data_IF_532037041366
#
_entry.id   IF_532037041366
#
_cell.length_a   1.000
_cell.length_b   1.000
_cell.length_c   1.000
_cell.angle_alpha   90.00
_cell.angle_beta   90.00
_cell.angle_gamma   90.00
#
_symmetry.space_group_name_H-M   'P 1'
#
loop_
_entity.id
_entity.type
_entity.pdbx_description
1 polymer ?
#
# COMPACT_ATOMS: atom_id res chain seq x y z
N UNK A 1 21.42 -19.71 29.00
CA UNK A 1 22.53 -19.70 27.49
C UNK A 1 21.66 -18.58 26.00
N UNK A 2 21.80 -17.42 26.54
CA UNK A 2 20.73 -16.62 25.16
C UNK A 2 21.08 -17.30 23.79
N UNK A 3 19.77 -17.69 23.14
CA UNK A 3 19.96 -17.96 21.82
C UNK A 3 20.54 -17.26 21.29
N UNK A 4 21.36 -17.61 19.90
CA UNK A 4 22.13 -16.35 19.00
C UNK A 4 20.78 -15.42 17.66
N UNK A 5 20.61 -14.62 18.22
CA UNK A 5 19.82 -13.68 17.57
C UNK A 5 20.24 -13.91 16.14
N UNK A 6 19.32 -14.60 15.57
CA UNK A 6 19.62 -14.95 13.86
C UNK A 6 19.47 -13.36 13.00
N UNK A 7 21.29 -13.28 12.35
CA UNK A 7 21.00 -12.61 11.48
C UNK A 7 19.96 -11.77 10.78
N UNK A 8 19.36 -10.86 10.84
CA UNK A 8 18.55 -10.24 10.25
C UNK A 8 18.76 -10.30 8.53
N UNK A 9 18.06 -10.80 7.78
CA UNK A 9 18.02 -11.19 6.74
C UNK A 9 18.10 -10.02 5.67
N UNK A 10 19.49 -9.49 4.99
CA UNK A 10 19.38 -8.13 4.51
C UNK A 10 18.56 -7.76 4.04
N UNK A 11 18.05 -6.46 3.86
CA UNK A 11 16.77 -6.27 2.81
C UNK A 11 17.25 -6.21 1.48
N UNK A 12 18.69 -6.16 1.10
CA UNK A 12 18.92 -6.20 -0.65
C UNK A 12 19.16 -7.47 -0.88
N UNK A 13 19.40 -8.69 -0.28
CA UNK A 13 19.50 -10.01 -0.61
C UNK A 13 18.18 -10.89 -0.93
N UNK A 14 17.25 -10.17 -1.52
CA UNK A 14 15.70 -10.80 -2.38
C UNK A 14 16.47 -11.81 -4.10
N UNK A 15 15.20 -12.35 -3.68
CA UNK A 15 14.81 -12.80 -5.26
C UNK A 15 14.56 -11.96 -6.06
N UNK A 16 15.05 -12.74 -7.35
CA UNK A 16 14.96 -11.82 -8.57
C UNK A 16 13.34 -11.27 -8.64
N UNK A 17 12.27 -12.22 -8.37
CA UNK A 17 10.68 -12.19 -8.42
C UNK A 17 10.55 -10.59 -7.97
N UNK A 18 10.84 -10.79 -6.40
CA UNK A 18 10.57 -9.51 -5.64
C UNK A 18 11.19 -8.47 -6.13
N UNK A 19 12.17 -8.15 -6.54
CA UNK A 19 13.08 -6.91 -7.43
C UNK A 19 11.77 -6.94 -8.38
N UNK A 20 11.52 -7.65 -9.76
CA UNK A 20 10.61 -7.73 -10.50
C UNK A 20 9.16 -7.07 -9.95
N UNK A 21 8.57 -7.85 -9.02
CA UNK A 21 7.59 -6.60 -7.90
C UNK A 21 7.64 -5.60 -7.56
N UNK A 22 8.26 -5.24 -6.95
CA UNK A 22 9.22 -3.96 -6.38
C UNK A 22 9.59 -2.92 -7.18
N UNK A 23 10.10 -3.06 -8.49
CA UNK A 23 10.31 -2.04 -9.72
C UNK A 23 9.08 -1.67 -10.28
N UNK A 24 7.83 -2.35 -10.16
CA UNK A 24 6.47 -2.77 -10.61
C UNK A 24 5.65 -1.73 -9.89
N UNK A 25 6.18 -1.62 -8.30
CA UNK A 25 5.86 -1.13 -7.27
C UNK A 25 5.87 0.46 -7.48
N UNK A 26 7.03 0.78 -7.72
CA UNK A 26 7.48 2.09 -7.61
C UNK A 26 7.17 2.56 -8.67
N UNK A 27 7.03 2.16 -10.33
CA UNK A 27 6.52 2.68 -11.66
C UNK A 27 5.03 3.16 -11.22
N UNK A 28 4.11 2.07 -10.71
CA UNK A 28 2.77 1.81 -10.43
C UNK A 28 2.47 3.08 -9.53
N UNK A 29 2.78 3.56 -8.46
CA UNK A 29 2.86 4.83 -7.95
C UNK A 29 3.18 5.90 -8.04
N UNK A 30 4.23 5.70 -8.63
CA UNK A 30 4.86 6.72 -9.39
C UNK A 30 3.56 7.60 -10.67
N UNK A 31 2.96 6.59 -11.31
CA UNK A 31 1.82 7.18 -12.10
C UNK A 31 0.87 7.71 -11.47
N UNK A 32 0.57 8.04 -10.03
CA UNK A 32 -0.08 9.36 -9.36
C UNK A 32 0.05 10.52 -9.63
N UNK A 33 1.42 10.56 -9.18
CA UNK A 33 2.09 11.67 -9.17
C UNK A 33 2.84 12.41 -10.57
N UNK A 34 3.17 11.41 -11.37
CA UNK A 34 3.59 11.56 -12.63
C UNK A 34 2.67 12.71 -13.46
N UNK A 35 1.52 12.73 -14.11
CA UNK A 35 0.51 13.70 -14.01
C UNK A 35 0.77 15.04 -13.77
N UNK A 36 0.80 14.92 -12.37
CA UNK A 36 1.27 16.49 -11.82
C UNK A 36 1.53 17.53 -12.76
N UNK A 37 2.42 17.73 -12.55
CA UNK A 37 3.57 18.72 -13.09
C UNK A 37 3.04 19.20 -14.58
N UNK A 38 2.23 17.76 -15.50
CA UNK A 38 1.95 18.50 -16.88
C UNK A 38 1.17 18.77 -17.06
N UNK A 39 -0.25 19.02 -15.88
CA UNK A 39 -1.54 19.65 -15.99
C UNK A 39 -2.07 20.72 -16.67
N UNK A 40 -1.03 21.79 -16.06
CA UNK A 40 -1.33 23.02 -16.77
C UNK A 40 -0.80 22.81 -18.11
N UNK A 41 0.10 22.63 -18.97
CA UNK A 41 0.62 22.20 -20.13
C UNK A 41 -0.65 21.07 -20.92
N UNK A 42 -0.88 20.56 -20.63
CA UNK A 42 -2.12 19.90 -20.79
C UNK A 42 -3.25 20.47 -21.13
N UNK A 43 -3.66 21.32 -20.56
CA UNK A 43 -4.75 22.52 -20.10
C UNK A 43 -4.68 23.23 -21.25
N UNK A 44 -3.27 24.43 -21.05
CA UNK A 44 -3.17 24.87 -22.54
C UNK A 44 -3.50 24.19 -24.00
N UNK A 45 -2.61 23.31 -23.73
CA UNK A 45 -2.74 22.18 -25.63
C UNK A 45 -3.70 21.93 -26.15
N UNK A 46 -4.75 21.15 -25.19
CA UNK A 46 -5.90 21.00 -25.59
C UNK A 46 -6.97 21.53 -25.45
N UNK A 47 -7.10 23.30 -24.84
CA UNK A 47 -7.96 24.05 -24.58
C UNK A 47 -8.98 23.57 -23.79
N UNK A 48 -8.68 22.67 -22.63
CA UNK A 48 -9.36 22.35 -21.97
C UNK A 48 -9.26 23.24 -20.00
N UNK A 49 -10.75 23.23 -19.51
CA UNK A 49 -10.53 23.63 -18.23
C UNK A 49 -10.07 23.12 -17.60
N UNK A 50 -9.05 23.89 -16.03
CA UNK A 50 -8.56 22.97 -14.92
C UNK A 50 -9.79 21.70 -14.65
N UNK A 51 -10.78 21.96 -14.46
CA UNK A 51 -12.07 20.75 -14.02
C UNK A 51 -11.99 20.05 -15.23
N UNK A 52 -11.52 20.08 -16.24
CA UNK A 52 -11.27 19.23 -17.49
C UNK A 52 -10.52 18.19 -17.44
N UNK A 53 -9.01 18.22 -16.94
CA UNK A 53 -7.95 18.03 -16.97
C UNK A 53 -7.90 17.44 -15.28
N UNK A 54 -8.55 18.02 -14.58
CA UNK A 54 -8.51 17.05 -13.01
C UNK A 54 -9.24 16.05 -12.97
N UNK A 55 -10.56 15.32 -14.25
CA UNK A 55 -10.85 14.28 -14.50
C UNK A 55 -9.67 13.84 -14.45
N UNK A 56 -8.44 13.57 -15.08
CA UNK A 56 -7.82 13.07 -15.47
C UNK A 56 -7.10 12.07 -14.03
N UNK A 57 -7.57 12.79 -13.05
CA UNK A 57 -7.21 12.11 -11.50
C UNK A 57 -8.64 11.13 -11.30
N UNK A 58 -9.96 12.17 -11.24
CA UNK A 58 -10.83 11.49 -10.81
C UNK A 58 -11.60 10.28 -11.57
N UNK A 59 -11.41 10.14 -12.93
CA UNK A 59 -11.35 9.09 -13.64
C UNK A 59 -10.46 7.53 -13.02
N UNK A 60 -8.95 8.49 -13.30
CA UNK A 60 -8.52 6.97 -12.60
C UNK A 60 -8.71 6.75 -11.32
N UNK A 61 -8.86 7.28 -10.38
CA UNK A 61 -9.32 7.32 -8.96
C UNK A 61 -10.47 6.29 -8.76
N UNK A 62 -11.61 7.07 -9.44
CA UNK A 62 -12.98 6.60 -8.78
C UNK A 62 -12.80 4.93 -9.54
N UNK A 63 -12.61 4.62 -10.35
CA UNK A 63 -12.28 3.37 -10.84
C UNK A 63 -11.55 2.43 -10.34
N UNK A 64 -10.54 2.74 -10.26
CA UNK A 64 -9.62 2.16 -9.11
C UNK A 64 -10.45 1.91 -7.67
N UNK A 65 -10.92 2.83 -7.28
CA UNK A 65 -11.58 2.68 -5.91
C UNK A 65 -12.90 1.43 -6.27
N UNK A 66 -13.82 1.78 -7.25
CA UNK A 66 -14.72 0.90 -7.74
C UNK A 66 -13.88 -0.40 -7.70
N UNK A 67 -13.05 -1.11 -8.43
CA UNK A 67 -12.69 -1.57 -9.01
C UNK A 67 -11.75 -2.60 -7.72
N UNK A 68 -11.40 -1.90 -7.24
CA UNK A 68 -10.57 -2.52 -5.61
C UNK A 68 -11.81 -3.34 -4.73
N UNK A 69 -13.23 -3.21 -4.54
CA UNK A 69 -13.98 -3.92 -4.11
C UNK A 69 -14.13 -5.12 -4.33
N UNK A 70 -13.66 -5.44 -6.47
CA UNK A 70 -13.74 -6.74 -6.60
C UNK A 70 -12.34 -7.50 -7.07
N UNK A 71 -11.30 -6.64 -6.85
CA UNK A 71 -9.59 -7.56 -7.10
C UNK A 71 -9.59 -8.54 -6.18
N UNK A 72 -10.48 -8.60 -4.69
CA UNK A 72 -9.77 -9.71 -3.78
C UNK A 72 -11.04 -11.27 -4.51
N UNK A 73 -11.99 -10.73 -4.87
CA UNK A 73 -12.62 -11.91 -5.89
C UNK A 73 -11.77 -12.34 -6.82
N UNK A 74 -11.41 -11.55 -7.66
CA UNK A 74 -10.57 -11.96 -9.41
C UNK A 74 -9.69 -12.29 -8.69
N UNK A 75 -8.37 -12.03 -8.11
CA UNK A 75 -7.34 -12.52 -7.39
C UNK A 75 -7.31 -13.98 -6.64
N UNK A 76 -8.74 -14.27 -6.33
CA UNK A 76 -8.81 -15.69 -5.63
C UNK A 76 -9.59 -16.49 -6.63
N UNK A 77 -10.04 -16.63 -7.94
CA UNK A 77 -10.28 -17.25 -8.30
C UNK A 77 -9.06 -17.48 -10.10
N UNK A 78 -8.35 -16.69 -10.46
CA UNK A 78 -7.47 -16.75 -11.49
C UNK A 78 -6.11 -16.84 -10.53
N UNK A 79 -5.73 -16.78 -9.18
CA UNK A 79 -4.34 -16.24 -8.65
C UNK A 79 -3.65 -15.02 -8.52
N UNK A 80 -2.97 -14.52 -7.88
CA UNK A 80 -2.00 -13.46 -7.73
C UNK A 80 -1.34 -13.52 -9.29
N UNK A 81 -0.55 -14.15 -9.62
CA UNK A 81 0.47 -13.99 -10.70
C UNK A 81 -0.38 -13.49 -12.06
N UNK A 82 -1.98 -14.24 -11.76
CA UNK A 82 -2.66 -14.05 -13.23
C UNK A 82 -3.29 -12.58 -13.16
N UNK A 83 -3.47 -12.08 -11.92
CA UNK A 83 -4.26 -10.62 -11.26
C UNK A 83 -2.91 -9.90 -11.67
N UNK A 84 -1.75 -9.66 -10.98
CA UNK A 84 -0.71 -8.69 -11.33
C UNK A 84 -0.27 -8.82 -12.91
N UNK A 85 0.17 -9.78 -13.85
CA UNK A 85 0.09 -9.82 -15.19
C UNK A 85 -0.60 -9.06 -15.74
N UNK A 86 -2.50 -9.28 -15.50
CA UNK A 86 -3.46 -9.12 -16.15
C UNK A 86 -3.19 -7.15 -15.81
N UNK A 87 -3.02 -7.08 -14.54
CA UNK A 87 -3.17 -5.50 -14.22
C UNK A 87 -2.13 -4.57 -14.69
N UNK A 88 -0.98 -5.30 -14.71
CA UNK A 88 0.16 -4.57 -15.71
C UNK A 88 -0.11 -4.66 -16.93
N UNK A 89 -0.79 -5.22 -17.61
CA UNK A 89 -0.49 -5.38 -19.36
C UNK A 89 -2.11 -4.01 -19.73
N UNK A 90 -2.92 -3.80 -18.73
CA UNK A 90 -3.69 -2.96 -18.89
C UNK A 90 -3.00 -1.60 -18.28
N UNK A 91 -2.16 -1.67 -17.38
CA UNK A 91 -1.95 -0.35 -17.48
C UNK A 91 -0.98 -0.05 -18.60
N UNK A 92 -0.37 -0.49 -19.28
CA UNK A 92 1.02 -0.83 -20.65
C UNK A 92 -0.06 -0.02 -21.35
N UNK A 93 -0.99 -0.88 -22.01
CA UNK A 93 -1.92 -0.57 -22.83
C UNK A 93 -2.67 0.61 -22.54
N UNK A 94 -3.24 0.99 -21.78
CA UNK A 94 -4.23 2.19 -21.53
C UNK A 94 -3.06 3.39 -21.19
N UNK A 95 -1.92 3.32 -20.69
CA UNK A 95 -1.06 4.44 -20.68
C UNK A 95 -0.67 4.69 -22.07
N UNK A 96 -0.24 3.75 -22.96
CA UNK A 96 0.40 3.99 -24.49
C UNK A 96 -1.69 4.68 -24.87
N UNK A 97 -2.60 4.61 -25.40
CA UNK A 97 -3.53 4.94 -25.94
C UNK A 97 -4.14 6.74 -24.91
N UNK A 98 -3.46 6.48 -23.68
CA UNK A 98 -3.53 7.77 -23.10
C UNK A 98 -2.51 9.10 -23.73
N UNK A 99 -1.43 8.04 -24.21
CA UNK A 99 -0.05 9.19 -24.86
C UNK A 99 -0.38 9.62 -26.29
N UNK A 100 -1.43 8.65 -26.66
CA UNK A 100 -1.65 8.67 -28.45
C UNK A 100 -2.72 9.62 -28.81
N UNK A 101 -3.76 9.95 -27.60
CA UNK A 101 -5.16 10.72 -28.36
C UNK A 101 -4.46 12.03 -27.97
N UNK A 102 -5.44 12.81 -29.02
CA UNK A 102 -5.65 14.08 -28.39
C UNK A 102 -6.57 14.71 -28.29
N UNK A 103 -7.71 14.03 -28.01
CA UNK A 103 -9.10 14.62 -26.61
C UNK A 103 -8.75 14.25 -25.69
N UNK A 104 -8.92 15.70 -24.90
CA UNK A 104 -8.97 15.40 -23.42
C UNK A 104 -9.89 14.05 -22.86
N UNK A 105 -10.82 13.89 -23.23
CA UNK A 105 -12.33 12.86 -23.03
C UNK A 105 -11.62 11.89 -23.36
N UNK A 106 -10.73 11.31 -24.29
CA UNK A 106 -9.93 10.21 -24.60
C UNK A 106 -9.06 10.01 -23.73
N UNK A 107 -8.50 10.62 -23.58
CA UNK A 107 -7.39 11.13 -21.76
C UNK A 107 -7.97 10.32 -20.72
N UNK A 108 -9.28 11.19 -20.19
CA UNK A 108 -10.00 10.75 -19.20
C UNK A 108 -10.58 8.88 -19.30
N UNK A 109 -11.30 8.51 -19.87
CA UNK A 109 -11.61 7.66 -20.49
C UNK A 109 -10.25 6.01 -21.05
N UNK A 110 -9.11 6.92 -21.54
CA UNK A 110 -7.92 5.87 -21.06
C UNK A 110 -7.54 5.48 -19.85
N UNK A 111 -7.27 7.16 -19.12
CA UNK A 111 -6.99 7.13 -17.45
C UNK A 111 -7.77 5.90 -16.47
N UNK A 112 -9.06 5.94 -16.56
CA UNK A 112 -10.32 5.25 -16.48
C UNK A 112 -9.86 3.79 -16.33
N UNK A 113 -9.15 3.39 -17.63
CA UNK A 113 -8.68 1.97 -17.93
C UNK A 113 -7.73 1.62 -17.34
N UNK A 114 -6.36 2.72 -17.22
CA UNK A 114 -5.18 2.58 -16.48
C UNK A 114 -5.67 2.46 -15.08
N UNK A 115 -6.91 2.91 -14.50
CA UNK A 115 -7.17 2.85 -12.88
C UNK A 115 -7.77 1.34 -12.62
N UNK A 116 -8.20 0.81 -13.78
CA UNK A 116 -8.22 -0.42 -13.73
C UNK A 116 -7.05 -1.42 -12.78
N UNK A 117 -6.21 -1.24 -13.93
CA UNK A 117 -5.35 -2.35 -14.46
C UNK A 117 -4.08 -2.11 -12.71
N UNK A 118 -4.24 -0.77 -11.87
CA UNK A 118 -3.38 -0.28 -10.88
C UNK A 118 -4.14 -1.04 -9.59
N UNK A 119 -6.07 -1.12 -9.72
CA UNK A 119 -6.94 -1.73 -9.01
C UNK A 119 -6.23 -3.30 -8.60
N UNK A 120 -6.34 -3.74 -10.36
CA UNK A 120 -5.48 -4.98 -10.03
C UNK A 120 -4.14 -5.92 -9.78
N UNK A 121 -3.19 -4.70 -9.88
CA UNK A 121 -1.88 -4.71 -9.57
C UNK A 121 -1.49 -4.36 -7.99
N UNK A 122 -2.20 -3.20 -7.91
CA UNK A 122 -1.66 -2.88 -6.33
C UNK A 122 -2.43 -3.81 -4.96
N UNK A 123 -3.56 -4.40 -5.22
CA UNK A 123 -3.86 -5.12 -4.62
C UNK A 123 -3.40 -6.74 -4.02
N UNK A 124 -2.55 -7.28 -5.57
CA UNK A 124 -1.96 -8.44 -5.37
C UNK A 124 -0.29 -8.27 -5.14
N UNK A 125 0.63 -7.26 -5.57
CA UNK A 125 1.55 -6.72 -5.58
C UNK A 125 2.19 -7.41 -3.99
N UNK A 126 1.67 -7.03 -3.10
CA UNK A 126 1.91 -6.87 -1.77
C UNK A 126 2.22 -8.37 -1.41
N UNK A 127 0.89 -9.28 -1.91
CA UNK A 127 0.47 -10.87 -1.64
C UNK A 127 2.08 -11.33 -1.94
N UNK A 128 2.21 -11.12 -3.49
CA UNK A 128 2.81 -11.85 -4.64
C UNK A 128 4.62 -11.45 -3.54
N UNK A 129 4.95 -10.33 -2.92
CA UNK A 129 6.35 -9.49 -2.35
C UNK A 129 6.22 -10.51 -1.05
N UNK A 130 5.40 -10.52 -0.61
CA UNK A 130 5.34 -11.63 0.79
C UNK A 130 5.15 -13.01 0.58
N UNK A 131 5.06 -13.57 -0.37
CA UNK A 131 5.40 -14.81 -0.73
C UNK A 131 6.37 -15.20 -1.37
N UNK A 132 7.38 -14.36 -2.20
CA UNK A 132 8.25 -14.23 -2.89
C UNK A 132 9.56 -14.06 -2.16
N UNK A 133 9.30 -13.24 -0.48
CA UNK A 133 10.47 -12.46 -0.21
C UNK A 133 11.04 -13.76 1.06
N UNK A 134 12.91 -13.35 0.55
CA UNK A 134 13.53 -14.24 1.74
C UNK A 134 13.69 -13.70 2.98
N UNK A 135 13.57 -12.41 2.83
CA UNK A 135 13.59 -11.34 4.99
C UNK A 135 12.44 -12.15 5.29
N UNK A 136 11.31 -12.85 5.19
CA UNK A 136 10.51 -12.65 5.89
C UNK A 136 9.62 -11.71 6.07
N UNK A 137 7.60 -11.65 6.61
CA UNK A 137 7.16 -10.80 5.94
C UNK A 137 7.36 -9.46 6.69
N UNK A 138 8.18 -9.23 7.51
CA UNK A 138 8.57 -7.95 8.03
C UNK A 138 9.65 -7.18 6.77
N UNK A 139 10.38 -7.85 6.15
CA UNK A 139 11.38 -7.65 5.68
C UNK A 139 10.52 -7.40 3.82
N UNK A 140 9.33 -7.69 3.81
CA UNK A 140 8.89 -7.79 2.67
C UNK A 140 7.99 -6.37 3.05
N UNK A 141 6.93 -6.26 3.60
CA UNK A 141 6.50 -4.89 4.07
C UNK A 141 7.66 -4.28 3.61
N UNK A 142 8.57 -3.80 4.59
CA UNK A 142 9.84 -2.88 4.33
C UNK A 142 10.32 -2.58 2.90
N UNK A 143 10.25 -3.30 2.42
CA UNK A 143 10.96 -3.37 0.62
C UNK A 143 9.89 -2.68 -0.33
N UNK A 144 8.08 -3.23 0.04
CA UNK A 144 7.06 -2.51 -0.14
C UNK A 144 6.59 -0.85 0.53
N UNK A 145 6.49 -0.48 1.15
CA UNK A 145 6.43 0.70 1.72
C UNK A 145 7.75 1.34 1.31
N UNK A 146 9.23 1.39 0.67
CA UNK A 146 10.30 1.64 0.37
C UNK A 146 9.73 1.50 -1.08
N UNK A 147 9.56 0.98 -1.82
CA UNK A 147 8.68 0.95 -3.25
C UNK A 147 7.90 1.75 -3.25
N UNK A 148 6.97 2.13 -2.32
CA UNK A 148 5.75 3.00 -2.52
C UNK A 148 6.36 4.63 -2.41
N UNK A 149 6.82 4.98 -1.56
CA UNK A 149 7.87 5.99 -1.03
C UNK A 149 8.47 6.74 -1.88
N UNK A 150 9.31 5.71 -2.57
CA UNK A 150 10.26 5.40 -3.72
C UNK A 150 9.62 6.42 -5.28
N UNK A 151 8.17 5.83 -5.71
CA UNK A 151 7.41 5.72 -6.36
C UNK A 151 6.32 7.21 -6.23
N UNK A 152 6.32 8.02 -5.03
CA UNK A 152 5.87 8.41 -4.62
C UNK A 152 6.93 10.37 -5.11
N UNK A 153 8.15 9.95 -4.50
CA UNK A 153 9.27 10.85 -4.45
C UNK A 153 9.74 11.04 -6.30
N UNK A 154 10.12 10.09 -6.64
CA UNK A 154 10.49 9.99 -8.05
C UNK A 154 9.85 10.31 -9.11
N UNK A 155 8.07 10.26 -9.22
CA UNK A 155 7.27 10.47 -10.36
C UNK A 155 7.05 11.44 -10.64
N UNK A 156 6.70 12.68 -9.63
CA UNK A 156 6.55 14.30 -10.31
C UNK A 156 8.28 14.27 -10.80
N UNK A 157 9.40 13.90 -10.63
CA UNK A 157 10.45 14.29 -11.16
C UNK A 157 10.39 13.81 -12.34
N UNK A 158 10.52 12.69 -12.71
CA UNK A 158 10.14 12.26 -14.36
C UNK A 158 9.01 12.71 -15.13
N UNK A 159 8.17 12.86 -14.70
CA UNK A 159 6.84 13.57 -14.78
C UNK A 159 6.96 15.13 -15.29
N UNK A 160 8.36 15.46 -14.55
CA UNK A 160 8.02 16.89 -14.97
C UNK A 160 9.39 17.25 -16.05
N UNK A 161 10.29 15.97 -16.21
CA UNK A 161 11.36 15.72 -16.90
C UNK A 161 10.52 15.47 -18.07
N UNK A 162 9.67 14.52 -18.38
CA UNK A 162 9.30 14.04 -19.71
C UNK A 162 8.23 14.80 -19.94
N UNK A 163 7.43 15.72 -19.09
CA UNK A 163 6.64 16.55 -19.43
C UNK A 163 6.93 17.79 -20.20
N UNK A 164 8.60 18.37 -20.03
CA UNK A 164 9.00 19.03 -20.54
C UNK A 164 9.33 19.26 -21.88
N UNK A 165 9.78 17.91 -22.10
CA UNK A 165 9.98 17.54 -24.11
C UNK A 165 8.27 17.51 -24.45
N UNK A 166 7.74 17.09 -23.80
CA UNK A 166 5.99 16.58 -24.30
C UNK A 166 5.31 16.13 -22.96
N UNK A 167 3.97 17.36 -23.06
CA UNK A 167 3.05 16.22 -21.92
C UNK A 167 2.56 15.29 -22.29
N UNK A 168 2.93 14.44 -23.43
CA UNK A 168 2.75 13.32 -24.20
C UNK A 168 3.87 12.20 -23.23
N UNK A 169 4.83 12.41 -22.87
CA UNK A 169 6.27 12.15 -22.30
C UNK A 169 5.89 11.19 -21.25
N UNK A 170 5.13 11.88 -20.47
CA UNK A 170 4.91 10.88 -19.03
C UNK A 170 3.82 9.65 -19.58
N UNK A 171 3.03 9.78 -20.40
CA UNK A 171 2.40 8.16 -20.54
C UNK A 171 3.05 7.42 -21.12
N UNK A 172 3.98 7.85 -21.90
CA UNK A 172 4.54 6.98 -22.68
C UNK A 172 6.10 5.92 -22.14
N UNK A 173 6.46 7.25 -20.95
CA UNK A 173 7.31 6.64 -20.09
C UNK A 173 6.75 5.80 -19.20
N UNK A 174 5.54 5.70 -18.87
CA UNK A 174 5.09 4.82 -17.67
C UNK A 174 4.72 3.68 -18.62
N UNK A 175 4.52 3.59 -20.03
CA UNK A 175 4.06 2.24 -20.89
C UNK A 175 5.47 1.67 -21.01
N UNK A 176 5.83 2.06 -20.86
CA UNK A 176 7.53 1.67 -21.25
C UNK A 176 8.22 0.87 -20.00
N UNK A 177 8.29 1.48 -18.98
CA UNK A 177 8.63 1.22 -17.55
C UNK A 177 7.71 0.35 -17.10
N UNK A 178 6.41 0.12 -17.64
CA UNK A 178 5.11 -1.00 -17.02
C UNK A 178 5.60 -1.94 -17.72
N UNK A 179 5.87 -1.91 -19.43
CA UNK A 179 6.04 -3.24 -19.88
C UNK A 179 7.34 -3.29 -19.68
N UNK A 180 8.77 -2.89 -19.06
CA UNK A 180 9.62 -3.65 -19.04
C UNK A 180 9.06 -4.37 -17.09
N UNK A 181 8.06 -3.81 -16.65
CA UNK A 181 7.83 -4.54 -15.51
C UNK A 181 7.00 -6.01 -15.86
N UNK A 182 6.17 -5.74 -16.42
CA UNK A 182 5.27 -6.86 -17.36
C UNK A 182 6.53 -7.77 -17.60
N UNK A 183 7.14 -7.81 -18.07
CA UNK A 183 8.18 -8.86 -18.37
C UNK A 183 8.93 -9.47 -17.83
N UNK A 184 9.68 -8.49 -17.05
CA UNK A 184 9.96 -9.00 -15.55
C UNK A 184 9.04 -9.61 -14.72
N UNK A 185 7.98 -9.71 -14.58
CA UNK A 185 6.90 -10.17 -13.50
C UNK A 185 6.98 -11.72 -14.51
N UNK A 186 6.84 -11.42 -15.66
CA UNK A 186 6.59 -12.95 -16.49
C UNK A 186 7.46 -13.73 -16.34
N UNK A 187 8.74 -13.02 -16.43
CA UNK A 187 9.81 -13.72 -16.43
C UNK A 187 10.50 -14.49 -14.84
N UNK A 188 10.20 -13.51 -13.86
CA UNK A 188 10.18 -14.19 -12.42
C UNK A 188 10.13 -14.88 -11.53
N UNK A 189 8.40 -14.08 -11.49
CA UNK A 189 7.30 -14.53 -10.51
C UNK A 189 6.75 -15.87 -10.93
N UNK A 190 7.08 -16.96 -9.74
CA UNK A 190 6.31 -18.06 -10.04
C UNK A 190 5.04 -17.94 -10.03
N UNK A 191 4.41 -19.16 -10.52
CA UNK A 191 3.38 -19.09 -9.88
C UNK A 191 3.08 -19.90 -8.79
N UNK A 192 2.16 -18.82 -8.01
CA UNK A 192 1.91 -19.06 -6.03
C UNK A 192 0.31 -19.71 -6.66
N UNK A 193 0.31 -20.73 -5.35
CA UNK A 193 -0.69 -21.01 -4.70
C UNK A 193 -1.61 -20.23 -4.85
N UNK A 194 -3.15 -21.07 -5.38
CA UNK A 194 -4.33 -19.98 -5.11
C UNK A 194 -5.39 -20.24 -3.85
N UNK A 195 -6.02 -19.34 -3.46
CA UNK A 195 -6.37 -19.77 -2.35
C UNK A 195 -7.48 -20.48 -2.31
N UNK A 196 -7.66 -21.12 -0.84
CA UNK A 196 -8.77 -22.21 -0.98
C UNK A 196 -9.92 -22.19 -1.22
N UNK A 197 -10.19 -20.73 -0.67
CA UNK A 197 -11.46 -20.19 -0.61
C UNK A 197 -11.69 -18.93 -1.55
N UNK A 198 -12.46 -18.91 -2.52
CA UNK A 198 -13.33 -17.74 -2.80
C UNK A 198 -13.55 -16.68 -2.27
N UNK A 199 -13.10 -15.75 -2.54
CA UNK A 199 -13.52 -14.50 -1.49
C UNK A 199 -14.82 -13.91 -2.05
N UNK A 200 -15.33 -13.77 -1.39
CA UNK A 200 -16.82 -12.59 -2.37
C UNK A 200 -16.85 -11.64 -1.93
N UNK A 201 -17.52 -11.06 -3.52
CA UNK A 201 -17.02 -9.82 -4.16
C UNK A 201 -17.74 -8.74 -3.39
N UNK A 202 -19.10 -8.82 -2.39
CA UNK A 202 -19.41 -8.00 -1.30
C UNK A 202 -19.08 -8.08 -0.23
N UNK A 203 -17.89 -8.86 0.38
CA UNK A 203 -16.99 -8.99 1.53
C UNK A 203 -16.70 -7.35 1.92
N UNK A 204 -16.15 -6.70 1.19
CA UNK A 204 -15.39 -5.74 1.47
C UNK A 204 -16.86 -4.31 1.68
N UNK A 205 -18.06 -4.37 1.05
CA UNK A 205 -19.33 -3.33 1.51
C UNK A 205 -19.60 -4.22 2.87
N UNK A 206 -19.74 -5.56 2.89
CA UNK A 206 -19.82 -6.05 4.42
C UNK A 206 -19.21 -5.75 5.44
N UNK A 207 -18.18 -5.27 4.98
CA UNK A 207 -17.04 -5.29 6.37
C UNK A 207 -16.89 -3.73 6.92
N UNK A 208 -17.48 -3.27 5.81
CA UNK A 208 -18.18 -0.92 6.21
C UNK A 208 -18.68 -1.49 7.21
N UNK A 209 -19.62 -2.55 7.34
CA UNK A 209 -20.64 -2.55 8.70
C UNK A 209 -20.08 -2.53 10.50
N UNK A 210 -18.84 -2.87 9.99
CA UNK A 210 -17.92 -2.94 11.43
C UNK A 210 -17.45 -1.03 11.69
N UNK A 211 -18.19 -0.84 13.16
CA UNK A 211 -17.98 0.45 13.42
C UNK A 211 -16.66 1.14 12.96
N UNK A 212 -15.76 0.45 13.47
CA UNK A 212 -14.10 0.79 13.64
C UNK A 212 -13.14 1.22 12.44
N UNK A 213 -13.74 0.05 11.20
CA UNK A 213 -13.49 0.09 10.14
C UNK A 213 -14.14 1.58 9.02
N UNK A 214 -15.44 1.37 9.31
CA UNK A 214 -16.34 2.65 8.86
C UNK A 214 -15.94 4.02 9.59
N UNK A 215 -15.59 4.16 10.62
CA UNK A 215 -15.26 5.53 11.29
C UNK A 215 -13.78 5.70 10.42
N UNK A 216 -12.75 4.65 10.57
CA UNK A 216 -11.35 4.64 9.95
C UNK A 216 -11.74 5.22 8.14
N UNK A 217 -12.47 4.98 7.74
CA UNK A 217 -12.56 4.77 6.05
C UNK A 217 -13.38 6.46 5.94
N UNK A 218 -14.11 6.50 7.09
CA UNK A 218 -14.64 7.65 6.59
C UNK A 218 -13.63 8.96 6.68
N UNK A 219 -13.10 8.45 8.23
CA UNK A 219 -11.88 9.68 8.03
C UNK A 219 -10.84 9.73 6.85
N UNK A 220 -10.25 8.65 6.38
CA UNK A 220 -9.85 8.56 5.31
C UNK A 220 -10.11 9.02 4.37
N UNK A 221 -11.47 8.71 4.04
CA UNK A 221 -11.96 9.74 2.31
C UNK A 221 -11.78 11.16 3.08
N UNK A 222 -12.12 12.00 3.99
CA UNK A 222 -12.35 13.31 4.48
C UNK A 222 -10.67 13.47 4.23
N UNK A 223 -9.50 12.91 4.46
CA UNK A 223 -8.51 12.84 4.52
C UNK A 223 -7.99 13.06 3.07
N UNK A 224 -7.90 11.64 2.39
CA UNK A 224 -7.79 11.92 0.76
C UNK A 224 -8.47 12.97 0.39
N UNK A 225 -9.76 13.49 0.35
CA UNK A 225 -10.71 14.34 0.00
C UNK A 225 -9.39 15.93 -0.39
N UNK A 226 -9.57 16.38 0.88
CA UNK A 226 -8.23 17.40 1.34
C UNK A 226 -6.51 17.46 0.47
N UNK A 227 -6.30 16.09 0.42
CA UNK A 227 -5.10 15.73 0.08
C UNK A 227 -4.95 15.76 -1.57
N UNK A 228 -6.14 15.28 -1.71
CA UNK A 228 -6.40 15.14 -3.93
C UNK A 228 -6.88 16.77 -4.38
N UNK A 229 -7.58 17.42 -3.49
CA UNK A 229 -7.63 18.91 -3.65
C UNK A 229 -6.34 18.81 -3.69
N UNK A 230 -5.30 19.53 -2.88
CA UNK A 230 -4.41 20.07 -2.85
C UNK A 230 -3.30 19.57 -4.22
N UNK A 231 -3.21 18.23 -4.39
CA UNK A 231 -2.60 17.45 -5.62
C UNK A 231 -3.09 18.08 -6.85
N UNK A 232 -4.09 18.12 -6.97
CA UNK A 232 -5.04 17.99 -8.58
C UNK A 232 -5.45 19.42 -8.87
N UNK A 233 -4.51 20.57 -8.38
CA UNK A 233 -4.93 22.23 -8.17
C UNK A 233 -3.97 23.07 -7.83
N UNK A 234 -2.94 22.09 -6.42
CA UNK A 234 -1.94 23.66 -7.13
C UNK A 234 -0.75 23.66 -7.11
N UNK A 235 -0.88 23.31 -8.61
CA UNK A 235 0.15 23.64 -9.72
C UNK A 235 -0.20 24.76 -10.34
N UNK A 236 -1.64 25.18 -10.80
CA UNK A 236 -1.93 26.20 -10.73
C UNK A 236 -1.65 27.61 -10.35
N UNK A 237 -2.02 28.04 -9.62
CA UNK A 237 -1.70 29.42 -8.37
C UNK A 237 0.38 28.78 -9.05
N UNK A 238 0.80 28.09 -9.24
CA UNK A 238 2.31 28.31 -8.92
C UNK A 238 2.92 29.11 -10.31
N UNK A 239 2.29 28.72 -11.16
CA UNK A 239 3.03 29.49 -12.87
C UNK A 239 4.08 29.26 -12.83
N UNK A 240 4.73 28.02 -12.71
CA UNK A 240 6.18 27.15 -12.91
C UNK A 240 5.59 26.21 -14.60
N UNK A 241 6.98 26.23 -14.64
CA UNK A 241 6.85 25.32 -15.97
C UNK A 241 6.21 23.40 -15.39
N UNK A 242 6.43 22.14 -16.47
CA UNK A 242 6.59 21.19 -16.05
C UNK A 242 7.64 20.80 -15.29
N UNK A 243 8.99 21.00 -15.60
CA UNK A 243 10.32 20.59 -15.12
C UNK A 243 9.96 21.38 -13.63
N UNK A 244 9.87 22.66 -13.40
CA UNK A 244 9.84 23.35 -12.53
C UNK A 244 9.05 22.60 -11.36
N UNK A 245 7.68 22.44 -11.67
CA UNK A 245 6.44 22.00 -11.02
C UNK A 245 6.99 20.18 -10.43
N UNK A 246 7.71 19.78 -11.28
CA UNK A 246 8.37 18.21 -11.37
C UNK A 246 9.56 18.27 -10.01
N UNK A 247 9.92 19.15 -9.79
CA UNK A 247 11.34 19.76 -8.32
C UNK A 247 10.15 19.57 -7.62
N UNK A 248 9.47 20.77 -7.35
CA UNK A 248 8.59 21.12 -6.49
C UNK A 248 7.40 20.31 -5.48
N UNK A 249 7.16 19.07 -6.24
CA UNK A 249 6.22 17.52 -6.33
C UNK A 249 7.69 16.62 -5.59
N UNK A 250 8.60 16.98 -6.39
CA UNK A 250 9.92 15.85 -5.70
C UNK A 250 10.46 16.42 -4.30
N UNK A 251 10.51 17.88 -4.27
CA UNK A 251 10.46 18.14 -2.92
C UNK A 251 9.24 17.55 -1.81
N UNK A 252 8.22 17.45 -2.25
CA UNK A 252 7.25 17.23 -1.24
C UNK A 252 7.20 15.60 -1.20
N UNK A 253 7.53 14.64 -2.36
CA UNK A 253 7.21 13.85 -2.15
C UNK A 253 8.76 13.16 -1.41
N UNK A 254 9.95 13.70 -1.36
CA UNK A 254 10.66 13.55 -0.44
C UNK A 254 10.27 13.85 0.84
N UNK A 255 9.92 14.85 1.61
CA UNK A 255 9.18 14.70 2.91
C UNK A 255 8.20 13.83 2.94
N UNK A 256 7.41 13.49 1.93
CA UNK A 256 5.83 12.50 2.51
C UNK A 256 6.68 10.71 2.92
N UNK A 257 8.24 10.60 2.28
CA UNK A 257 8.47 9.74 2.23
C UNK A 257 9.78 9.05 3.50
N UNK A 258 10.15 10.81 3.62
CA UNK A 258 11.22 10.70 5.09
C UNK A 258 10.20 10.71 6.44
N UNK A 259 8.58 11.30 6.01
CA UNK A 259 7.89 11.26 7.34
C UNK A 259 7.39 10.30 7.60
N UNK A 260 6.70 9.58 6.27
CA UNK A 260 6.04 8.33 6.73
C UNK A 260 7.37 7.36 6.84
N UNK A 261 8.33 6.92 6.78
CA UNK A 261 9.57 5.97 7.14
C UNK A 261 10.04 6.17 8.22
N UNK A 262 10.15 7.40 8.90
CA UNK A 262 11.21 7.47 9.50
C UNK A 262 10.14 8.10 10.82
N UNK A 263 9.73 9.17 10.67
CA UNK A 263 8.92 10.14 11.59
C UNK A 263 8.02 9.37 12.38
N UNK A 264 7.09 8.70 11.30
CA UNK A 264 5.46 8.72 11.78
C UNK A 264 5.50 7.53 12.83
N UNK A 265 6.41 6.19 12.79
CA UNK A 265 6.25 5.26 13.55
C UNK A 265 7.55 6.11 14.81
N UNK A 266 8.11 6.78 15.16
CA UNK A 266 8.70 7.52 16.33
C UNK A 266 7.72 8.11 16.91
N UNK A 267 6.72 8.88 16.31
CA UNK A 267 5.93 9.78 17.22
C UNK A 267 4.96 9.02 17.34
N UNK A 268 4.34 8.09 16.62
CA UNK A 268 3.04 6.99 17.37
C UNK A 268 4.07 6.07 18.51
N UNK A 269 5.12 5.68 18.28
CA UNK A 269 5.70 4.73 19.80
C UNK A 269 5.88 5.92 20.79
N UNK A 270 5.56 7.20 20.86
CA UNK A 270 5.69 8.08 21.90
C UNK A 270 4.16 8.88 21.98
N UNK A 271 3.32 8.84 21.09
CA UNK A 271 2.56 9.84 21.69
C UNK A 271 1.11 8.98 21.46
N UNK A 272 0.86 7.68 20.99
CA UNK A 272 -0.11 6.92 20.44
C UNK A 272 -0.68 7.64 19.21
N UNK A 273 -0.95 6.29 18.10
CA UNK A 273 -1.23 6.84 16.95
C UNK A 273 -2.51 8.01 16.81
N UNK A 274 -3.61 7.88 17.34
CA UNK A 274 -4.91 8.85 17.53
C UNK A 274 -4.19 10.50 18.14
N UNK A 275 -3.79 10.86 18.77
CA UNK A 275 -3.05 11.97 19.10
C UNK A 275 -2.09 12.72 17.72
N UNK A 276 -1.33 11.85 17.24
CA UNK A 276 -0.54 12.15 16.49
C UNK A 276 -1.20 12.74 15.19
N UNK A 277 -2.39 11.59 14.74
CA UNK A 277 -3.30 12.20 13.58
C UNK A 277 -3.85 13.26 14.07
N UNK A 278 -4.55 13.09 14.90
CA UNK A 278 -5.69 14.87 14.96
C UNK A 278 -4.21 16.20 15.22
N UNK A 279 -3.30 15.97 15.76
CA UNK A 279 -2.36 16.99 15.27
C UNK A 279 -1.95 17.29 13.89
N UNK A 280 -1.90 16.14 13.07
CA UNK A 280 -1.77 16.33 11.32
C UNK A 280 -2.47 16.87 11.06
N UNK A 281 -3.82 16.21 11.56
CA UNK A 281 -5.22 17.18 10.38
C UNK A 281 -5.24 18.23 10.87
N UNK A 282 -4.96 18.59 11.89
CA UNK A 282 -5.40 19.97 12.48
C UNK A 282 -4.03 20.63 11.48
N UNK A 283 -2.70 20.31 11.48
CA UNK A 283 -1.71 21.07 10.94
C UNK A 283 -2.01 20.75 9.35
N UNK A 284 -2.33 19.81 8.52
CA UNK A 284 -2.91 20.23 6.92
C UNK A 284 -4.09 20.85 6.83
N UNK A 285 -5.02 20.72 8.05
CA UNK A 285 -5.99 22.06 7.75
C UNK A 285 -5.40 23.21 7.46
N UNK A 286 -4.47 23.91 8.86
CA UNK A 286 -3.31 24.85 8.89
C UNK A 286 -3.09 25.12 7.15
N UNK A 287 -2.19 24.21 7.09
CA UNK A 287 -1.48 24.54 5.57
C UNK A 287 -2.04 24.63 4.23
N UNK A 288 -3.88 23.89 4.30
CA UNK A 288 -4.62 24.40 3.11
C UNK A 288 -4.80 25.72 3.39
N UNK A 289 -5.38 26.19 4.84
CA UNK A 289 -5.85 27.60 4.64
C UNK A 289 -4.75 28.79 4.45
N UNK A 290 -3.29 27.96 4.52
CA UNK A 290 -1.97 29.46 4.24
C UNK A 290 -2.49 29.15 2.82
N UNK A 291 -2.45 28.16 1.99
CA UNK A 291 -2.49 28.09 0.36
C UNK A 291 -3.30 28.75 0.35
N UNK A 292 -4.89 28.36 0.69
CA UNK A 292 -6.17 29.58 0.34
C UNK A 292 -5.86 30.61 0.00
N UNK A 293 -5.17 31.56 1.23
CA UNK A 293 -4.90 32.83 1.94
C UNK A 293 -3.83 33.45 0.72
N UNK A 294 -2.43 32.45 0.33
CA UNK A 294 -1.75 32.79 -0.29
C UNK A 294 -1.78 32.48 -1.55
N UNK A 295 -3.03 32.31 -2.46
CA UNK A 295 -3.16 31.43 -3.80
C UNK A 295 -2.75 32.79 -4.94
N UNK A 296 -2.42 33.42 -4.33
CA UNK A 296 -1.78 34.74 -5.05
C UNK A 296 0.14 34.81 -5.16
N UNK A 297 -0.15 34.35 -4.12
CA UNK A 297 1.68 34.48 -4.18
C UNK A 297 2.21 32.46 -4.14
N UNK A 298 2.91 32.64 -5.58
CA UNK A 298 3.31 31.52 -5.67
C UNK A 298 4.38 30.52 -5.25
N UNK A 299 4.97 31.44 -4.47
CA UNK A 299 5.84 30.94 -3.09
C UNK A 299 5.45 30.66 -1.94
N UNK A 300 4.50 31.23 -1.50
CA UNK A 300 3.94 30.91 -0.27
C UNK A 300 2.85 29.35 -0.98
N UNK A 301 2.53 29.08 -2.09
CA UNK A 301 2.08 27.93 -2.15
C UNK A 301 2.84 26.72 -2.61
N UNK A 302 3.86 26.72 -3.46
CA UNK A 302 5.24 26.63 -3.60
C UNK A 302 5.72 25.82 -1.86
N UNK A 303 5.83 26.61 -1.01
CA UNK A 303 6.47 26.07 0.17
C UNK A 303 5.32 25.51 1.23
N UNK A 304 4.27 25.86 1.13
CA UNK A 304 3.12 25.07 1.85
C UNK A 304 2.99 24.00 1.48
N UNK A 305 2.93 23.66 0.05
CA UNK A 305 2.93 22.53 -0.57
C UNK A 305 3.95 21.74 -0.23
N UNK A 306 5.10 21.68 -0.23
CA UNK A 306 6.82 21.23 -0.16
C UNK A 306 6.26 20.82 1.64
N UNK A 307 5.69 21.38 2.05
CA UNK A 307 5.61 21.58 3.88
C UNK A 307 4.73 20.47 3.82
N UNK A 308 3.33 20.59 3.35
CA UNK A 308 2.73 19.16 3.54
C UNK A 308 2.83 17.69 3.85
N UNK A 309 4.10 17.72 2.69
CA UNK A 309 4.68 16.57 2.21
C UNK A 309 4.81 15.21 3.81
N UNK A 310 5.31 16.73 4.61
CA UNK A 310 5.77 15.98 6.17
C UNK A 310 4.37 15.30 6.86
N UNK A 311 3.38 16.24 6.47
CA UNK A 311 1.99 15.70 7.23
C UNK A 311 1.54 14.59 6.59
N UNK A 312 1.27 14.45 5.15
CA UNK A 312 0.99 14.00 4.56
C UNK A 312 1.30 12.34 4.72
N UNK A 313 2.65 12.59 4.76
CA UNK A 313 4.09 11.39 5.08
C UNK A 313 3.21 10.34 6.29
N UNK A 314 3.08 11.08 7.63
CA UNK A 314 2.76 10.78 8.60
C UNK A 314 1.30 10.01 8.46
N UNK A 315 0.70 11.07 7.79
CA UNK A 315 -1.15 10.83 8.01
C UNK A 315 -1.28 9.33 6.94
N UNK A 316 -0.43 9.18 5.95
CA UNK A 316 -0.65 7.71 4.93
C UNK A 316 -0.19 6.98 6.02
N UNK A 317 0.54 7.01 6.95
CA UNK A 317 1.52 5.65 7.48
C UNK A 317 0.29 5.25 8.45
N UNK A 318 0.35 6.54 9.35
CA UNK A 318 -0.62 5.83 10.84
C UNK A 318 -2.16 5.53 10.39
N UNK A 319 -2.53 6.03 9.18
CA UNK A 319 -4.27 6.11 8.97
C UNK A 319 -4.13 4.71 8.55
N UNK A 320 -3.60 4.22 7.57
CA UNK A 320 -3.23 2.91 6.90
C UNK A 320 -3.11 1.43 8.26
N UNK A 321 -2.29 2.18 8.81
CA UNK A 321 -2.30 0.91 10.43
C UNK A 321 -3.44 1.26 11.28
N UNK A 322 -3.80 2.16 11.15
CA UNK A 322 -4.71 2.23 12.34
C UNK A 322 -5.72 1.61 12.07
N UNK A 323 -6.22 1.40 10.56
CA UNK A 323 -7.28 0.27 9.89
C UNK A 323 -6.83 -0.91 9.95
N UNK A 324 -6.07 -0.81 9.80
CA UNK A 324 -5.22 -2.60 9.75
C UNK A 324 -5.60 -3.37 11.37
N UNK A 325 -5.38 -2.38 12.40
CA UNK A 325 -5.51 -2.41 13.80
C UNK A 325 -7.00 -2.79 14.26
N UNK A 326 -7.68 -1.46 13.80
CA UNK A 326 -9.31 -2.08 14.15
C UNK A 326 -10.35 -2.77 13.89
N UNK A 327 -9.43 -3.51 12.33
CA UNK A 327 -10.68 -4.29 11.47
C UNK A 327 -10.87 -5.82 11.97
N UNK A 328 -12.32 -5.87 12.37
CA UNK A 328 -12.40 -7.46 12.51
C UNK A 328 -12.56 -8.60 11.46
N UNK A 329 -11.78 -7.98 10.20
CA UNK A 329 -11.95 -8.81 8.97
C UNK A 329 -10.75 -8.88 8.14
N UNK A 330 -11.02 -10.49 7.60
CA UNK A 330 -9.26 -10.50 7.13
C UNK A 330 -8.94 -9.18 6.52
N UNK A 331 -7.47 -9.16 6.73
CA UNK A 331 -6.87 -8.12 6.16
C UNK A 331 -6.63 -7.34 4.75
N UNK A 332 -7.03 -8.58 3.44
CA UNK A 332 -7.47 -8.09 2.53
C UNK A 332 -8.75 -7.81 2.26
N UNK A 333 -9.69 -8.23 2.73
CA UNK A 333 -11.00 -7.65 3.12
C UNK A 333 -11.03 -6.21 3.80
N UNK A 334 -10.26 -5.62 4.53
CA UNK A 334 -10.18 -4.63 5.00
C UNK A 334 -9.38 -3.59 4.25
N UNK A 335 -8.15 -3.88 3.72
CA UNK A 335 -7.68 -3.06 3.14
C UNK A 335 -8.39 -2.30 1.71
N UNK A 336 -9.26 -3.54 0.99
CA UNK A 336 -10.31 -3.34 0.10
C UNK A 336 -11.32 -2.57 0.24
N UNK A 337 -11.78 -2.79 1.45
CA UNK A 337 -12.81 -1.70 2.02
C UNK A 337 -12.66 -0.06 2.26
N UNK A 338 -11.50 -0.24 2.62
CA UNK A 338 -10.55 1.18 3.00
C UNK A 338 -9.95 1.66 1.59
N UNK A 339 -9.71 0.91 1.12
CA UNK A 339 -9.20 1.49 -0.21
C UNK A 339 -10.27 1.82 -1.08
N UNK A 340 -11.42 1.75 -1.36
CA UNK A 340 -12.57 2.06 -1.65
C UNK A 340 -13.05 3.24 -1.18
N UNK A 341 -13.04 3.84 0.38
CA UNK A 341 -13.30 4.74 0.68
C UNK A 341 -12.37 5.90 0.78
N UNK A 342 -10.84 5.49 0.52
CA UNK A 342 -9.82 6.51 0.57
C UNK A 342 -9.43 6.97 -1.25
N UNK A 343 -9.64 6.09 -1.89
CA UNK A 343 -10.06 6.40 -3.27
C UNK A 343 -11.06 7.17 -4.11
N UNK A 344 -12.30 6.53 -3.56
CA UNK A 344 -13.30 7.37 -3.72
C UNK A 344 -13.62 9.03 -3.14
N UNK A 345 -12.78 9.03 -2.06
CA UNK A 345 -12.34 10.39 -1.53
C UNK A 345 -12.03 11.29 -2.28
N UNK A 346 -10.66 10.65 -2.81
CA UNK A 346 -9.35 11.90 -3.55
C UNK A 346 -9.77 11.92 -5.26
N UNK A 347 -11.15 10.46 -5.57
CA UNK A 347 -11.37 10.62 -7.35
C UNK A 347 -12.51 11.70 -7.25
N UNK A 348 -13.03 11.97 -6.09
CA UNK A 348 -14.41 12.94 -6.44
C UNK A 348 -13.71 14.32 -6.29
N UNK A 349 -12.80 15.00 -5.46
CA UNK A 349 -11.87 15.78 -4.74
C UNK A 349 -11.55 16.90 -6.13
N UNK A 350 -10.82 16.01 -6.92
CA UNK A 350 -10.25 17.16 -8.10
C UNK A 350 -11.32 17.89 -8.38
N UNK A 351 -12.18 16.85 -9.07
CA UNK A 351 -13.63 17.40 -9.58
C UNK A 351 -14.20 18.38 -9.29
N UNK A 352 -14.71 18.28 -7.88
CA UNK A 352 -15.02 18.98 -7.06
C UNK A 352 -14.75 20.29 -6.95
N UNK A 353 -13.41 20.45 -6.45
CA UNK A 353 -12.41 21.61 -6.41
C UNK A 353 -12.01 22.03 -7.94
N UNK A 354 -11.82 21.72 -9.01
CA UNK A 354 -11.88 22.23 -10.19
C UNK A 354 -13.40 22.88 -10.72
N UNK A 355 -14.88 22.45 -10.69
CA UNK A 355 -15.40 23.21 -10.66
C UNK A 355 -16.25 24.16 -9.73
N UNK A 356 -15.75 23.96 -8.40
CA UNK A 356 -15.73 24.99 -7.38
C UNK A 356 -14.96 26.37 -7.80
N UNK A 357 -13.96 25.99 -8.58
CA UNK A 357 -12.31 27.06 -9.12
C UNK A 357 -13.11 27.70 -10.08
N UNK A 358 -13.71 27.12 -11.25
CA UNK A 358 -14.28 27.68 -12.14
C UNK A 358 -15.50 28.40 -12.15
N UNK A 359 -16.32 28.59 -11.29
CA UNK A 359 -16.89 29.23 -10.21
C UNK A 359 -17.36 29.86 -9.80
N UNK A 360 -15.69 30.15 -9.04
CA UNK A 360 -15.30 31.48 -8.05
C UNK A 360 -13.95 31.47 -7.93
N UNK A 361 -13.13 31.30 -7.52
CA UNK A 361 -11.86 31.89 -7.51
C UNK A 361 -10.39 30.22 -6.81
N UNK A 362 -9.18 30.22 -7.53
CA UNK A 362 -8.44 29.49 -7.10
C UNK A 362 -7.82 28.96 -5.41
N UNK A 363 -8.72 30.09 -4.57
CA UNK A 363 -8.26 29.50 -3.22
C UNK A 363 -9.83 29.04 -2.41
N UNK A 364 -10.89 29.04 -2.96
CA UNK A 364 -11.93 28.24 -2.79
C UNK A 364 -11.50 26.73 -2.78
N UNK A 365 -10.98 26.28 -3.42
CA UNK A 365 -10.86 24.66 -3.54
C UNK A 365 -9.81 24.39 -1.78
N UNK A 366 -8.62 25.15 -2.24
CA UNK A 366 -8.46 24.79 -0.79
C UNK A 366 -9.09 24.98 0.38
N UNK A 367 -9.88 25.75 0.55
CA UNK A 367 -10.94 26.35 1.89
C UNK A 367 -11.61 24.82 1.97
N UNK A 368 -11.95 24.66 1.25
CA UNK A 368 -12.51 23.29 0.89
C UNK A 368 -12.26 22.06 1.94
N UNK A 369 -10.73 22.08 1.15
CA UNK A 369 -9.80 20.73 1.59
C UNK A 369 -9.51 21.19 2.99
N UNK A 370 -9.47 22.58 3.66
CA UNK A 370 -9.38 22.91 4.86
C UNK A 370 -10.36 22.03 5.73
N UNK A 371 -11.92 22.17 5.34
CA UNK A 371 -12.77 21.92 6.36
C UNK A 371 -13.32 20.47 5.60
N UNK A 372 -12.77 19.60 5.11
CA UNK A 372 -12.85 18.37 5.15
C UNK A 372 -11.41 17.54 6.35
N UNK A 373 -10.20 18.35 6.17
CA UNK A 373 -9.29 17.66 7.27
C UNK A 373 -10.10 18.65 8.59
N UNK A 374 -10.52 19.45 8.77
CA UNK A 374 -11.32 19.96 10.17
C UNK A 374 -12.36 18.78 10.78
N UNK A 375 -13.21 18.30 9.46
CA UNK A 375 -14.19 17.60 9.51
C UNK A 375 -13.61 16.12 9.91
N UNK A 376 -12.51 15.43 9.50
CA UNK A 376 -12.41 14.40 9.45
C UNK A 376 -11.81 14.30 11.18
N UNK A 377 -11.39 15.08 11.92
CA UNK A 377 -11.21 15.55 13.61
C UNK A 377 -12.53 14.77 14.08
N UNK A 378 -13.46 15.25 14.47
CA UNK A 378 -14.92 14.66 15.34
C UNK A 378 -14.94 13.00 14.91
N UNK A 379 -14.71 12.81 13.11
CA UNK A 379 -14.83 11.35 12.88
C UNK A 379 -13.94 10.21 13.79
N UNK A 380 -12.75 11.22 13.41
CA UNK A 380 -11.37 10.24 14.51
C UNK A 380 -11.95 10.09 15.83
N UNK A 381 -12.49 11.09 16.57
CA UNK A 381 -12.92 11.26 17.86
C UNK A 381 -13.90 10.32 18.07
N UNK A 382 -15.08 9.98 17.37
CA UNK A 382 -15.84 8.91 17.43
C UNK A 382 -15.92 7.51 17.48
N UNK A 383 -14.52 7.21 16.96
CA UNK A 383 -13.26 5.95 17.01
C UNK A 383 -11.70 5.57 18.09
N UNK A 384 -11.74 6.95 18.36
CA UNK A 384 -10.19 6.89 19.33
C UNK A 384 -10.34 5.49 20.36
N UNK A 385 -11.82 5.46 21.24
CA UNK A 385 -11.55 4.32 22.29
C UNK A 385 -11.73 3.10 21.55
N UNK A 386 -12.01 3.12 20.28
CA UNK A 386 -11.19 1.70 19.39
C UNK A 386 -10.05 1.68 18.88
N UNK A 387 -9.36 2.48 18.70
CA UNK A 387 -8.14 2.60 18.20
C UNK A 387 -7.30 2.77 19.40
N UNK A 388 -7.92 2.97 20.19
CA UNK A 388 -6.76 2.96 22.02
C UNK A 388 -6.99 1.67 22.47
N UNK A 389 -7.97 1.00 21.89
CA UNK A 389 -8.32 -0.91 22.65
C UNK A 389 -7.35 -1.36 21.74
N UNK A 390 -7.56 -0.92 20.72
CA UNK A 390 -6.81 -2.36 19.52
C UNK A 390 -5.34 -2.07 19.79
N UNK A 391 -4.81 -0.81 20.12
CA UNK A 391 -3.35 -0.76 20.58
C UNK A 391 -2.73 -1.05 21.61
N UNK A 392 -3.71 -1.10 22.91
CA UNK A 392 -3.08 -2.54 23.70
C UNK A 392 -3.43 -3.73 23.06
N UNK A 393 -4.06 -3.78 23.48
CA UNK A 393 -4.40 -5.99 22.66
C UNK A 393 -2.99 -6.31 21.71
N UNK A 394 -2.55 -5.12 21.44
CA UNK A 394 -1.46 -5.40 20.38
C UNK A 394 -0.12 -5.65 21.01
N UNK A 395 -0.29 -4.45 22.20
CA UNK A 395 0.98 -4.75 23.12
C UNK A 395 1.36 -5.91 24.24
N UNK A 396 0.22 -6.68 24.18
CA UNK A 396 0.03 -7.72 24.62
C UNK A 396 -0.12 -9.03 23.73
N UNK A 397 0.55 -8.74 22.62
CA UNK A 397 0.77 -10.11 21.78
C UNK A 397 1.30 -11.29 22.40
N UNK A 398 0.77 -12.30 23.30
CA UNK A 398 0.64 -13.24 23.74
C UNK A 398 1.49 -14.24 23.02
N UNK A 399 3.30 -14.32 23.55
CA UNK A 399 4.13 -15.21 22.95
C UNK A 399 3.37 -16.56 23.01
N UNK A 400 3.18 -16.82 21.73
CA UNK A 400 2.69 -18.12 21.65
C UNK A 400 3.39 -18.93 22.12
N UNK A 401 3.39 -19.50 23.14
CA UNK A 401 3.82 -20.61 23.68
C UNK A 401 3.60 -21.52 22.98
N UNK A 402 4.92 -22.07 22.38
CA UNK A 402 4.37 -23.70 21.21
C UNK A 402 3.57 -24.62 21.99
N UNK A 403 2.56 -25.04 21.39
CA UNK A 403 1.30 -25.29 21.88
C UNK A 403 2.05 -27.06 21.91
N UNK A 404 2.71 -27.50 22.12
CA UNK A 404 3.47 -29.04 22.31
C UNK A 404 1.39 -29.96 22.30
N UNK A 405 1.58 -31.05 21.12
CA UNK A 405 0.88 -32.39 21.33
C UNK A 405 1.47 -32.82 21.65
N UNK A 406 1.35 -33.86 22.67
CA UNK A 406 1.78 -35.12 22.78
C UNK A 406 1.18 -35.90 21.71
N UNK A 407 2.18 -36.59 21.14
CA UNK A 407 1.71 -37.84 20.23
C UNK A 407 2.50 -39.26 20.61
N UNK A 408 1.89 -40.20 21.08
CA UNK A 408 2.36 -41.28 21.73
C UNK A 408 2.70 -41.19 23.34
N UNK A 409 2.92 -42.39 24.14
CA UNK A 409 3.39 -42.79 25.15
C UNK A 409 4.54 -42.26 25.73
N UNK A 410 5.07 -40.95 26.55
CA UNK A 410 6.07 -40.35 26.73
C UNK A 410 6.83 -41.42 27.50
N UNK A 411 8.16 -41.75 27.22
CA UNK A 411 9.23 -43.22 28.24
C UNK A 411 9.33 -43.07 29.62
N UNK A 412 8.85 -44.05 30.09
CA UNK A 412 9.30 -43.46 31.45
C UNK A 412 10.31 -44.20 31.52
N UNK A 413 11.74 -43.22 31.33
CA UNK A 413 13.23 -43.65 32.04
C UNK A 413 13.44 -42.61 32.96
N UNK A 414 14.57 -42.58 33.84
CA UNK A 414 15.31 -41.32 34.20
C UNK A 414 16.68 -40.76 33.49
N UNK A 415 16.95 -41.44 32.27
CA UNK A 415 18.08 -41.12 31.06
C UNK A 415 17.43 -39.61 30.77
N UNK A 416 18.55 -39.23 30.56
CA UNK A 416 18.08 -37.40 30.01
C UNK A 416 17.93 -38.29 28.31
N UNK A 417 16.67 -37.43 27.72
CA UNK A 417 16.41 -37.87 26.02
C UNK A 417 16.97 -36.91 25.02
N UNK A 418 17.41 -38.05 24.11
CA UNK A 418 18.12 -37.23 22.88
C UNK A 418 16.65 -36.87 22.54
N UNK A 419 16.54 -35.89 21.88
CA UNK A 419 15.14 -34.84 21.62
C UNK A 419 16.15 -34.41 20.27
N UNK A 420 15.24 -34.85 18.93
CA UNK A 420 15.50 -34.29 17.49
C UNK A 420 14.06 -33.33 17.00
N UNK A 421 14.40 -32.24 16.62
CA UNK A 421 13.48 -30.99 16.56
C UNK A 421 13.86 -31.00 14.54
N UNK A 422 12.37 -31.74 14.01
CA UNK A 422 12.48 -31.85 12.66
C UNK A 422 11.22 -31.33 11.65
N UNK A 423 11.68 -30.24 10.60
CA UNK A 423 10.36 -29.45 10.09
C UNK A 423 9.88 -30.59 8.76
N UNK A 424 8.89 -30.43 7.81
CA UNK A 424 8.59 -30.85 6.62
C UNK A 424 9.68 -30.70 6.05
N UNK A 425 10.95 -31.34 5.74
CA UNK A 425 12.33 -31.56 5.10
C UNK A 425 12.40 -33.08 4.27
N UNK A 426 13.02 -33.39 3.34
CA UNK A 426 13.31 -34.39 2.76
C UNK A 426 14.12 -35.26 3.44
N UNK A 427 14.88 -34.70 4.34
CA UNK A 427 16.12 -35.27 4.93
C UNK A 427 15.25 -35.91 6.35
N UNK A 428 14.34 -35.14 6.70
CA UNK A 428 14.16 -35.24 8.23
C UNK A 428 13.86 -36.72 8.60
N UNK A 429 13.80 -37.70 7.48
CA UNK A 429 13.37 -39.27 8.26
C UNK A 429 15.05 -39.95 8.25
N UNK A 430 16.05 -39.37 7.47
CA UNK A 430 17.56 -39.86 7.54
C UNK A 430 17.89 -38.81 9.31
N UNK A 431 17.19 -37.99 9.38
CA UNK A 431 18.25 -36.88 10.55
C UNK A 431 17.37 -37.65 11.89
N UNK A 432 15.91 -38.02 12.02
CA UNK A 432 15.27 -39.07 12.93
C UNK A 432 16.06 -40.82 13.06
N UNK A 433 16.60 -40.98 12.24
CA UNK A 433 17.20 -42.23 12.05
C UNK A 433 18.76 -42.35 12.85
N UNK A 434 19.36 -40.72 12.23
CA UNK A 434 20.68 -40.77 13.04
C UNK A 434 20.54 -40.35 14.86
N UNK A 435 19.44 -39.78 14.77
CA UNK A 435 18.91 -39.72 15.97
C UNK A 435 18.61 -40.88 16.85
N UNK A 436 18.24 -41.78 16.32
CA UNK A 436 17.47 -43.14 16.69
C UNK A 436 18.97 -44.15 17.13
N UNK A 437 19.52 -44.12 16.34
CA UNK A 437 21.21 -44.65 16.68
C UNK A 437 21.29 -44.31 17.95
N UNK A 438 22.00 -43.00 17.70
CA UNK A 438 22.78 -42.44 19.35
C UNK A 438 21.58 -42.92 20.17
N UNK A 439 20.12 -42.25 20.30
CA UNK A 439 19.51 -43.05 21.24
C UNK A 439 19.69 -44.31 21.79
N UNK A 440 19.71 -45.35 20.81
CA UNK A 440 19.99 -46.63 20.77
C UNK A 440 21.35 -46.75 21.77
N UNK A 441 22.46 -45.93 21.33
CA UNK A 441 23.67 -46.17 21.22
C UNK A 441 24.02 -45.98 23.16
N UNK A 442 23.28 -44.66 23.20
CA UNK A 442 23.17 -44.05 24.71
C UNK A 442 22.21 -44.61 25.63
N UNK A 443 21.27 -45.83 25.30
CA UNK A 443 20.63 -46.20 26.38
C UNK A 443 19.49 -44.93 26.50
N UNK A 444 18.98 -44.04 25.83
CA UNK A 444 18.40 -42.64 26.27
C UNK A 444 16.76 -43.25 25.08
N UNK A 445 15.71 -42.22 25.75
CA UNK A 445 14.38 -42.42 25.65
C UNK A 445 14.71 -41.02 23.79
N UNK A 446 14.40 -41.44 23.10
CA UNK A 446 14.31 -40.49 21.54
C UNK A 446 12.90 -39.87 22.13
N UNK A 447 13.21 -38.16 21.49
CA UNK A 447 11.60 -37.48 21.52
C UNK A 447 11.55 -37.10 20.62
N UNK A 448 10.94 -37.04 19.70
CA UNK A 448 10.72 -36.63 18.13
C UNK A 448 9.48 -35.29 18.24
N UNK A 449 10.07 -33.87 18.06
CA UNK A 449 9.58 -33.16 17.88
C UNK A 449 9.50 -32.81 16.32
N UNK A 450 7.83 -32.60 16.03
CA UNK A 450 7.50 -32.61 14.49
C UNK A 450 7.20 -30.91 14.55
N UNK A 451 8.50 -30.28 14.23
CA UNK A 451 8.07 -28.97 13.92
C UNK A 451 7.15 -28.45 12.92
N UNK A 452 6.30 -27.84 12.67
CA UNK A 452 5.18 -27.00 12.11
C UNK A 452 5.55 -25.50 11.93
N UNK A 453 5.48 -25.20 11.22
CA UNK A 453 6.50 -23.78 10.72
C UNK A 453 5.04 -23.08 10.65
N UNK A 454 4.61 -22.49 11.77
CA UNK A 454 3.29 -22.00 11.41
C UNK A 454 3.89 -20.32 11.03
N UNK A 455 4.02 -20.02 9.97
CA UNK A 455 4.42 -19.27 9.17
C UNK A 455 3.25 -18.31 9.34
N UNK A 456 2.63 -17.60 10.98
CA UNK A 456 1.28 -16.70 10.59
C UNK A 456 1.48 -15.79 9.61
N UNK A 457 1.16 -15.51 8.37
CA UNK A 457 0.64 -14.81 7.25
C UNK A 457 -0.65 -15.11 6.96
N UNK A 458 -1.89 -14.54 7.70
CA UNK A 458 -2.96 -13.89 7.42
C UNK A 458 -4.14 -14.91 7.59
N UNK A 459 -3.94 -15.82 8.86
CA UNK A 459 -4.84 -17.15 9.16
C UNK A 459 -5.20 -17.74 7.88
N UNK A 460 -4.27 -18.25 6.95
CA UNK A 460 -4.30 -19.23 6.11
C UNK A 460 -2.73 -20.35 6.43
N UNK A 461 -2.89 -21.29 7.40
CA UNK A 461 -2.11 -21.91 6.96
C UNK A 461 -2.15 -22.89 6.13
N UNK A 462 -1.26 -22.69 5.00
CA UNK A 462 -1.02 -24.00 3.74
C UNK A 462 -0.32 -24.41 4.54
N UNK A 463 -0.50 -25.62 5.38
CA UNK A 463 -0.52 -26.98 5.85
C UNK A 463 0.30 -28.21 4.63
N UNK A 464 2.25 -27.51 4.81
CA UNK A 464 2.53 -28.46 3.59
C UNK A 464 2.28 -29.89 3.79
N UNK A 465 1.91 -30.52 5.01
CA UNK A 465 1.64 -31.77 5.20
C UNK A 465 0.45 -31.86 6.38
N UNK A 466 -0.51 -33.29 6.15
CA UNK A 466 -1.52 -33.20 6.76
C UNK A 466 -0.89 -33.63 8.36
N UNK A 467 -2.48 -33.72 9.17
CA UNK A 467 -1.63 -34.24 10.52
C UNK A 467 -1.60 -35.62 10.45
N UNK A 468 -2.22 -36.67 9.61
CA UNK A 468 -1.70 -37.72 9.35
C UNK A 468 -0.52 -37.96 8.80
N UNK A 469 0.13 -37.17 7.60
CA UNK A 469 1.57 -37.24 7.39
C UNK A 469 2.95 -36.66 8.41
N UNK A 470 2.32 -35.70 9.21
CA UNK A 470 3.37 -35.88 10.06
C UNK A 470 3.18 -36.72 11.56
N UNK A 471 1.72 -37.48 11.73
CA UNK A 471 1.80 -38.73 12.16
C UNK A 471 2.84 -39.71 12.49
N UNK A 472 2.50 -40.35 10.34
CA UNK A 472 3.21 -41.33 9.94
C UNK A 472 4.89 -41.10 10.24
#
# INVERSE_FOLDING_TARGET
>A
MSAPRGKAASPFRQPKAVWAVAFACVISFMGIGLVDPILPALAESLDATPSQVSLLFSSYLIVTAVAMLFVGWVSSRIGAKRTLVTGLAVIVVFAALAGATDSINGIVGFRAGWGLGNALFIATSLAVIVASASGGFSGAIILYETALGLGIAVGPLLGGELGGISWRGPFFGVAALMAVALIATLAFVPDLPRPEKVTSPLAPLKALRHRGLLTMGIMALLYNWGFFTMLGYAPYPMELDAHELGLVFTGWGLLVAAFSVFFAPRLQARYGTAPVLYANLLGLAVVMAVIAAGVTDPTTVIVAVVVSGAFIGINNTLTTQAVMLVSPVERPVASSAYGFLRFIGGGLAPYVAGKLADATDLSVPFYLGAATFLLAVPVLASGHRLLRRAETDTGETEQVAPALTPVGVRAATDAPPVVVAVAAHREAAAVVDAAARIARDTASPLEVVHVRRTAVVEEQAADTETDEQAKA
#
